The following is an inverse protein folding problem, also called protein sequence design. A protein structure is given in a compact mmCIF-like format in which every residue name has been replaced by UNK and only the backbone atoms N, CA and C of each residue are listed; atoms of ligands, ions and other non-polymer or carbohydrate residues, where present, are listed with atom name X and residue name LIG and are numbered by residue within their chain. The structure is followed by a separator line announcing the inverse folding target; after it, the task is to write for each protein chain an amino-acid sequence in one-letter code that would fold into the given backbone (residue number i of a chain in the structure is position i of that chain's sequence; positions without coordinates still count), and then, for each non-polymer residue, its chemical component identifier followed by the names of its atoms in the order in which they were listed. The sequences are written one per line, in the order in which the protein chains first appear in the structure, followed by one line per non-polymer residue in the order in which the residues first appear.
data_IF_808839156161
#
_entry.id   IF_808839156161
#
_cell.length_a   1.000
_cell.length_b   1.000
_cell.length_c   1.000
_cell.angle_alpha   90.00
_cell.angle_beta   90.00
_cell.angle_gamma   90.00
#
_symmetry.space_group_name_H-M   'P 1'
#
loop_
_entity.id
_entity.type
_entity.pdbx_description
1 polymer ?
#
# COMPACT_ATOMS: atom_id res chain seq x y z
N UNK A 1 -11.70 10.28 4.80
CA UNK A 1 -11.53 10.69 6.62
C UNK A 1 -11.83 12.05 6.88
N UNK A 2 -12.37 12.93 7.50
CA UNK A 2 -12.30 14.18 7.54
C UNK A 2 -13.17 14.23 8.50
N UNK A 3 -12.15 14.69 9.93
CA UNK A 3 -12.28 15.05 11.22
C UNK A 3 -12.95 16.91 11.00
N UNK A 4 -13.39 17.13 12.02
CA UNK A 4 -14.00 18.29 11.95
C UNK A 4 -12.83 19.17 12.28
N UNK A 5 -13.15 20.68 11.57
CA UNK A 5 -11.94 21.56 12.14
C UNK A 5 -12.19 21.96 13.20
N UNK A 6 -13.28 21.57 14.43
CA UNK A 6 -13.45 22.57 15.18
C UNK A 6 -12.78 22.00 16.22
N UNK A 7 -12.15 20.55 16.20
CA UNK A 7 -11.43 19.61 17.16
C UNK A 7 -10.04 20.14 16.83
N UNK A 8 -9.63 19.80 18.38
CA UNK A 8 -7.85 20.11 18.35
C UNK A 8 -6.91 19.02 17.73
N UNK A 9 -5.68 19.37 17.37
CA UNK A 9 -4.62 18.62 17.12
C UNK A 9 -4.84 16.82 17.68
N UNK A 10 -5.01 17.11 18.80
CA UNK A 10 -5.38 15.38 19.28
C UNK A 10 -6.64 14.65 18.82
N UNK A 11 -7.70 15.63 19.49
CA UNK A 11 -9.12 15.07 18.66
C UNK A 11 -9.01 14.64 17.57
N UNK A 12 -8.56 15.18 16.54
CA UNK A 12 -8.67 15.28 15.06
C UNK A 12 -7.51 13.52 14.72
N UNK A 13 -6.37 13.61 15.62
CA UNK A 13 -5.63 11.98 15.52
C UNK A 13 -6.32 11.45 15.92
N UNK A 14 -7.09 10.98 17.30
CA UNK A 14 -7.97 10.17 17.79
C UNK A 14 -8.99 10.17 16.55
N UNK A 15 -9.84 10.77 15.76
CA UNK A 15 -10.53 10.58 15.17
C UNK A 15 -10.48 9.35 14.20
N UNK A 16 -9.06 10.06 13.54
CA UNK A 16 -8.11 9.28 12.26
C UNK A 16 -7.95 7.71 12.97
N UNK A 17 -7.31 7.79 13.68
CA UNK A 17 -7.29 6.01 14.73
C UNK A 17 -8.05 5.48 14.65
N UNK A 18 -9.57 5.87 15.55
CA UNK A 18 -10.49 5.02 15.97
C UNK A 18 -11.28 4.71 14.61
N UNK A 19 -11.13 5.71 13.29
CA UNK A 19 -12.23 4.96 11.95
C UNK A 19 -11.07 4.61 11.50
N UNK A 20 -9.88 4.28 11.16
CA UNK A 20 -9.38 3.38 10.72
C UNK A 20 -9.74 1.81 11.08
N UNK A 21 -8.94 2.09 12.68
CA UNK A 21 -8.93 0.72 13.35
C UNK A 21 -10.54 0.22 13.21
N UNK A 22 -11.70 0.74 13.01
CA UNK A 22 -13.14 0.04 12.41
C UNK A 22 -13.38 -0.43 11.35
N UNK A 23 -12.38 0.57 10.47
CA UNK A 23 -12.56 0.24 9.16
C UNK A 23 -12.22 -1.16 8.80
N UNK A 24 -10.52 -1.13 9.14
CA UNK A 24 -10.13 -2.49 9.84
C UNK A 24 -10.70 -3.66 10.02
N UNK A 25 -11.60 -3.11 10.89
CA UNK A 25 -12.32 -4.69 11.76
C UNK A 25 -13.40 -4.86 10.72
N UNK A 26 -13.98 -3.90 10.25
CA UNK A 26 -15.54 -4.33 9.50
C UNK A 26 -15.04 -4.77 7.90
N UNK A 27 -13.73 -4.15 7.70
CA UNK A 27 -13.64 -4.78 5.84
C UNK A 27 -12.30 -5.93 6.24
N UNK A 28 -12.26 -6.31 7.17
CA UNK A 28 -11.05 -7.21 7.72
C UNK A 28 -9.94 -7.49 6.26
N UNK A 29 -8.76 -6.25 5.65
CA UNK A 29 -8.37 -6.43 4.57
C UNK A 29 -7.29 -7.71 4.76
N UNK A 30 -6.84 -7.90 4.04
CA UNK A 30 -5.60 -8.87 4.29
C UNK A 30 -3.99 -8.15 3.70
N UNK A 31 -4.29 -6.92 3.75
CA UNK A 31 -3.17 -5.72 3.52
C UNK A 31 -3.55 -4.71 3.92
N UNK A 32 -2.66 -3.63 4.02
CA UNK A 32 -2.83 -1.88 3.96
C UNK A 32 -1.73 -1.37 3.62
N UNK A 33 -1.95 -0.22 2.70
CA UNK A 33 -0.65 0.43 2.17
C UNK A 33 -0.41 2.00 2.21
N UNK A 34 0.18 2.70 2.28
CA UNK A 34 0.54 4.25 2.80
C UNK A 34 1.35 5.03 1.78
N UNK A 35 1.05 5.71 1.43
CA UNK A 35 1.98 6.54 0.42
C UNK A 35 3.19 7.48 1.14
N UNK A 36 4.04 7.15 0.14
CA UNK A 36 5.58 7.62 1.53
C UNK A 36 5.71 8.75 1.37
N UNK A 37 6.08 9.31 2.17
CA UNK A 37 5.97 11.30 2.29
C UNK A 37 7.51 11.70 1.95
N UNK A 38 7.56 12.59 1.37
CA UNK A 38 9.38 13.28 1.55
C UNK A 38 9.08 14.39 2.45
N UNK A 39 9.62 14.25 3.76
CA UNK A 39 9.40 15.91 4.37
C UNK A 39 10.21 16.79 4.26
N UNK A 40 9.88 17.59 3.33
CA UNK A 40 10.70 19.43 3.00
C UNK A 40 11.22 19.65 3.88
N UNK A 41 11.25 21.24 3.55
CA UNK A 41 11.68 21.98 4.17
C UNK A 41 10.46 22.94 4.88
N UNK A 42 9.58 22.27 4.92
CA UNK A 42 7.82 23.66 5.52
C UNK A 42 7.54 23.20 6.53
N UNK A 43 7.15 23.98 7.40
CA UNK A 43 7.43 23.38 8.43
C UNK A 43 5.66 22.96 9.39
N UNK A 44 5.03 23.53 9.12
CA UNK A 44 3.89 23.37 9.98
C UNK A 44 2.85 22.13 9.46
N UNK A 45 2.57 21.84 7.93
CA UNK A 45 2.00 21.27 6.94
C UNK A 45 2.07 20.01 7.45
N UNK A 46 3.68 19.81 7.02
CA UNK A 46 4.85 18.42 7.01
C UNK A 46 4.62 18.07 8.56
N UNK A 47 4.75 18.79 9.70
CA UNK A 47 4.35 18.17 11.16
C UNK A 47 2.47 17.59 11.59
N UNK A 48 2.04 18.20 10.96
CA UNK A 48 0.54 17.40 10.53
C UNK A 48 -0.02 16.61 10.20
N UNK A 49 0.93 16.21 8.83
CA UNK A 49 0.68 15.41 8.07
C UNK A 49 1.78 13.91 8.71
N UNK A 50 2.62 14.46 9.11
CA UNK A 50 3.63 13.11 10.11
C UNK A 50 2.60 12.66 11.04
N UNK A 51 2.07 13.35 11.89
CA UNK A 51 1.19 13.02 13.00
C UNK A 51 0.14 12.13 12.44
N UNK A 52 -0.53 12.73 11.36
CA UNK A 52 -1.82 11.70 10.70
C UNK A 52 -1.38 10.58 10.33
N UNK A 53 0.17 10.39 9.45
CA UNK A 53 0.62 9.20 8.76
C UNK A 53 1.02 8.58 10.18
N UNK A 54 1.85 9.03 11.45
CA UNK A 54 1.71 8.02 12.32
C UNK A 54 1.03 7.29 13.32
N UNK A 55 -0.02 8.26 12.84
CA UNK A 55 -1.27 7.37 13.67
C UNK A 55 -1.84 6.73 13.13
N UNK A 56 -1.79 7.01 12.05
CA UNK A 56 -2.71 6.03 10.78
C UNK A 56 -2.05 4.50 10.78
N UNK A 57 -0.42 4.78 10.67
CA UNK A 57 0.35 3.16 10.67
C UNK A 57 -0.09 2.49 12.16
N UNK A 58 0.20 3.51 13.35
CA UNK A 58 -0.50 2.80 14.85
C UNK A 58 -1.30 2.23 14.80
N UNK A 59 -2.38 2.43 14.08
CA UNK A 59 -4.39 2.24 14.00
C UNK A 59 -3.66 0.82 13.11
N UNK A 60 -3.52 0.75 11.65
CA UNK A 60 -3.47 -0.64 11.23
C UNK A 60 -2.20 -1.35 11.56
N UNK A 61 -1.19 -0.84 12.20
CA UNK A 61 -0.59 -1.96 13.41
C UNK A 61 -1.17 -2.74 14.03
N UNK A 62 -2.05 -2.03 15.06
CA UNK A 62 -2.97 -2.38 15.85
C UNK A 62 -3.86 -3.37 15.51
N UNK A 63 -4.12 -3.33 14.69
CA UNK A 63 -5.32 -3.96 13.46
C UNK A 63 -4.51 -5.97 13.39
N UNK A 64 -3.10 -5.67 13.17
CA UNK A 64 -2.44 -6.49 12.85
C UNK A 64 -2.31 -6.73 11.11
N UNK A 65 -2.54 -5.41 10.59
CA UNK A 65 -2.03 -5.50 9.39
C UNK A 65 -0.36 -4.95 8.60
N UNK A 66 0.07 -5.74 7.54
CA UNK A 66 1.32 -5.26 7.23
C UNK A 66 0.87 -4.04 6.57
N UNK A 67 2.12 -2.96 6.65
CA UNK A 67 2.04 -1.72 5.90
C UNK A 67 2.98 -1.80 4.88
N UNK A 68 2.06 -1.66 3.76
CA UNK A 68 3.12 -1.34 2.53
C UNK A 68 3.48 0.16 2.22
N UNK A 69 4.85 0.66 2.19
CA UNK A 69 5.26 1.92 2.03
C UNK A 69 5.46 2.07 0.69
N UNK A 70 4.37 2.82 -0.27
CA UNK A 70 4.58 3.28 -1.41
C UNK A 70 4.66 4.26 -2.09
N UNK A 71 6.25 4.67 -2.84
CA UNK A 71 7.05 6.19 -3.08
C UNK A 71 5.77 6.62 -4.38
N UNK A 72 5.27 8.16 -4.32
CA UNK A 72 4.45 8.28 -5.67
C UNK A 72 4.56 8.04 -6.85
N UNK A 73 6.20 8.27 -7.50
CA UNK A 73 6.64 7.78 -8.12
C UNK A 73 5.87 6.34 -8.84
N UNK A 74 6.28 5.59 -8.05
CA UNK A 74 5.78 3.97 -8.34
C UNK A 74 4.29 3.93 -8.07
N UNK A 75 3.57 4.57 -7.35
CA UNK A 75 2.05 4.68 -7.65
C UNK A 75 1.53 4.98 -8.87
N UNK A 76 2.03 6.13 -9.68
CA UNK A 76 1.51 6.70 -10.49
C UNK A 76 2.08 5.59 -12.34
N UNK A 77 3.55 4.92 -11.71
CA UNK A 77 3.87 4.13 -12.80
C UNK A 77 3.03 2.82 -12.64
N UNK A 78 2.63 2.61 -11.46
CA UNK A 78 1.58 1.05 -11.51
C UNK A 78 0.56 1.39 -12.46
N UNK A 79 -0.31 2.44 -11.96
CA UNK A 79 -1.55 2.59 -12.53
C UNK A 79 -1.82 3.06 -13.91
N UNK A 80 -1.01 3.97 -14.23
CA UNK A 80 -0.90 4.75 -15.38
C UNK A 80 0.32 3.98 -16.64
N UNK A 81 1.38 3.36 -16.30
CA UNK A 81 2.45 3.14 -16.95
C UNK A 81 3.64 4.07 -16.71
N UNK A 82 3.38 5.33 -16.41
CA UNK A 82 4.26 6.28 -16.21
C UNK A 82 4.36 7.53 -14.93
N UNK A 83 5.44 7.22 -14.48
CA UNK A 83 5.92 7.65 -13.04
C UNK A 83 5.82 9.36 -13.01
N UNK A 84 5.56 9.79 -14.29
CA UNK A 84 5.90 11.54 -14.42
C UNK A 84 3.68 11.75 -14.50
N UNK A 85 3.29 10.73 -14.85
CA UNK A 85 1.44 11.23 -14.65
C UNK A 85 1.29 12.07 -13.95
N UNK A 86 0.46 13.14 -14.49
CA UNK A 86 -0.40 13.64 -14.16
C UNK A 86 -1.54 13.42 -13.55
N UNK A 87 -2.31 14.51 -12.25
CA UNK A 87 -3.08 13.98 -11.33
C UNK A 87 -4.12 13.43 -12.39
N UNK A 88 -4.39 14.21 -13.46
CA UNK A 88 -5.84 13.81 -13.95
C UNK A 88 -5.68 12.94 -14.81
N UNK A 89 -4.66 12.30 -15.32
CA UNK A 89 -4.43 10.69 -15.76
C UNK A 89 -4.39 9.91 -15.07
N UNK A 90 -4.12 10.11 -13.24
CA UNK A 90 -4.04 9.01 -12.70
C UNK A 90 -5.27 8.75 -12.46
N UNK A 91 -6.37 9.84 -11.99
CA UNK A 91 -7.43 9.94 -11.93
C UNK A 91 -8.42 9.23 -12.82
N UNK A 92 -8.39 9.69 -14.14
CA UNK A 92 -8.94 8.78 -15.28
C UNK A 92 -8.33 7.21 -15.11
N UNK A 93 -7.51 6.95 -15.06
CA UNK A 93 -7.00 5.65 -15.27
C UNK A 93 -7.58 4.70 -13.69
N UNK A 94 -7.44 5.66 -12.77
CA UNK A 94 -8.60 4.81 -11.50
C UNK A 94 -9.46 4.48 -12.02
N UNK A 95 -10.66 5.24 -12.50
CA UNK A 95 -11.82 6.01 -13.09
C UNK A 95 -11.94 4.32 -13.81
N UNK A 96 -11.12 4.02 -14.77
CA UNK A 96 -11.21 3.07 -16.05
C UNK A 96 -10.97 1.76 -15.55
N UNK A 97 -10.18 1.85 -14.66
CA UNK A 97 -9.76 0.35 -14.04
C UNK A 97 -10.71 -0.18 -12.59
N UNK A 98 -11.40 1.04 -12.24
CA UNK A 98 -11.89 0.36 -11.23
C UNK A 98 -13.61 0.48 -11.60
N UNK A 99 -13.90 1.29 -12.71
CA UNK A 99 -15.46 1.47 -13.17
C UNK A 99 -16.35 2.70 -11.70
N UNK A 100 -15.33 3.22 -11.00
CA UNK A 100 -16.33 4.27 -10.04
C UNK A 100 -15.82 5.52 -10.72
N UNK A 101 -16.51 6.36 -9.99
CA UNK A 101 -16.06 7.74 -9.96
C UNK A 101 -15.45 8.30 -8.46
N UNK A 102 -14.28 8.76 -8.36
CA UNK A 102 -13.62 8.87 -7.26
C UNK A 102 -14.46 10.66 -6.86
N UNK A 103 -14.88 10.35 -5.11
CA UNK A 103 -15.41 11.90 -5.04
C UNK A 103 -14.93 12.83 -4.84
N UNK A 104 -13.33 12.70 -5.32
CA UNK A 104 -12.47 13.75 -4.76
C UNK A 104 -11.54 13.25 -5.36
N UNK A 105 -9.91 14.45 -5.16
CA UNK A 105 -8.76 14.04 -5.31
C UNK A 105 -7.75 13.14 -4.33
N UNK A 106 -7.97 13.18 -3.16
CA UNK A 106 -7.70 12.05 -2.45
C UNK A 106 -8.35 10.62 -2.23
N UNK A 107 -9.53 10.66 -2.92
CA UNK A 107 -10.24 9.66 -3.05
C UNK A 107 -9.07 8.62 -4.10
N UNK A 108 -9.30 9.71 -5.02
CA UNK A 108 -8.63 9.17 -6.53
C UNK A 108 -6.80 8.62 -5.91
N UNK A 109 -6.32 9.48 -4.89
CA UNK A 109 -5.26 9.00 -4.86
C UNK A 109 -5.15 7.99 -3.75
N UNK A 110 -6.04 7.66 -2.90
CA UNK A 110 -5.73 6.66 -2.02
C UNK A 110 -6.73 5.42 -2.66
N UNK A 111 -7.07 5.09 -3.99
CA UNK A 111 -7.66 3.73 -4.45
C UNK A 111 -6.64 3.75 -5.71
N UNK A 112 -5.90 4.63 -6.18
CA UNK A 112 -4.70 4.22 -6.67
C UNK A 112 -3.64 4.03 -5.86
N UNK A 113 -3.29 3.97 -4.67
CA UNK A 113 -2.29 3.39 -3.98
C UNK A 113 -3.03 2.27 -3.84
N UNK A 114 -4.05 1.66 -3.37
CA UNK A 114 -5.09 0.42 -3.05
C UNK A 114 -4.37 -0.59 -4.21
N UNK A 115 -4.61 -0.16 -5.17
CA UNK A 115 -4.15 -0.68 -7.00
C UNK A 115 -2.95 -1.04 -6.95
N UNK A 116 -1.82 -0.12 -6.72
CA UNK A 116 -0.16 -0.07 -6.60
C UNK A 116 -0.24 -1.45 -5.66
N UNK A 117 -0.60 -1.22 -4.59
CA UNK A 117 -0.53 -2.67 -3.02
C UNK A 117 -0.90 -4.11 -3.54
N UNK A 118 -2.25 -3.85 -4.55
CA UNK A 118 -2.00 -5.12 -4.81
C UNK A 118 -1.84 -5.76 -5.71
N UNK A 119 -1.23 -4.94 -6.60
CA UNK A 119 -0.35 -5.35 -8.18
C UNK A 119 0.77 -6.02 -7.52
N UNK A 120 1.80 -4.85 -7.44
CA UNK A 120 3.04 -5.26 -6.75
C UNK A 120 2.83 -6.77 -5.49
N UNK A 121 1.69 -6.84 -4.46
CA UNK A 121 1.25 -7.60 -3.26
C UNK A 121 1.35 -9.23 -4.12
N UNK A 122 0.61 -8.99 -5.37
CA UNK A 122 0.62 -10.22 -6.17
C UNK A 122 1.85 -10.66 -7.19
N UNK A 123 2.81 -9.47 -8.05
CA UNK A 123 3.98 -9.62 -8.31
C UNK A 123 5.14 -10.46 -6.91
N UNK A 124 5.13 -9.76 -5.71
CA UNK A 124 6.20 -10.51 -5.03
C UNK A 124 5.38 -12.45 -4.26
N UNK A 125 4.33 -12.61 -4.15
CA UNK A 125 3.98 -13.87 -4.22
C UNK A 125 3.92 -14.96 -5.60
N UNK A 126 4.02 -14.21 -6.71
CA UNK A 126 4.15 -15.25 -7.54
C UNK A 126 5.89 -14.85 -7.95
N UNK A 127 6.74 -14.31 -7.99
CA UNK A 127 7.81 -14.06 -7.44
C UNK A 127 8.41 -15.26 -6.62
N UNK A 128 7.92 -15.74 -5.28
CA UNK A 128 8.12 -16.24 -4.06
C UNK A 128 8.12 -17.79 -4.75
N UNK A 129 6.68 -17.66 -5.29
CA UNK A 129 6.37 -19.01 -5.40
C UNK A 129 7.36 -19.78 -6.46
N UNK A 130 7.80 -18.89 -7.47
CA UNK A 130 8.50 -19.00 -8.69
C UNK A 130 9.97 -19.20 -7.93
N UNK A 131 10.55 -18.68 -6.77
CA UNK A 131 11.83 -19.15 -6.11
C UNK A 131 12.29 -20.43 -5.29
N UNK A 132 10.57 -20.66 -4.47
CA UNK A 132 10.00 -22.15 -3.91
C UNK A 132 10.23 -23.12 -4.88
N UNK A 133 9.63 -23.17 -6.08
CA UNK A 133 9.68 -23.91 -7.04
C UNK A 133 11.12 -24.39 -7.85
N UNK A 134 11.66 -22.93 -7.89
CA UNK A 134 13.17 -23.17 -8.34
C UNK A 134 13.97 -23.76 -7.49
N UNK A 135 13.74 -23.68 -5.99
CA UNK A 135 14.57 -24.24 -4.92
C UNK A 135 14.39 -25.38 -4.78
N UNK A 136 12.88 -26.07 -4.43
CA UNK A 136 12.20 -27.52 -4.82
C UNK A 136 13.13 -28.06 -6.24
N UNK A 137 12.67 -27.63 -6.98
CA UNK A 137 13.69 -28.53 -8.24
C UNK A 137 14.76 -28.54 -8.26
N UNK A 138 15.63 -27.75 -7.81
CA UNK A 138 16.61 -28.14 -7.57
C UNK A 138 17.31 -29.03 -6.41
N UNK A 139 16.76 -29.01 -5.45
CA UNK A 139 16.47 -29.73 -4.39
C UNK A 139 16.33 -31.31 -4.96
N UNK A 140 15.76 -31.77 -5.90
CA UNK A 140 15.25 -32.92 -6.34
C UNK A 140 16.19 -33.47 -7.05
N UNK A 141 16.81 -32.30 -8.11
CA UNK A 141 17.37 -32.57 -9.23
C UNK A 141 18.85 -33.08 -8.42
N UNK A 142 19.30 -32.48 -7.51
CA UNK A 142 20.63 -32.76 -6.39
C UNK A 142 20.53 -34.16 -6.14
N UNK A 143 19.16 -34.43 -5.12
CA UNK A 143 18.61 -35.95 -4.63
C UNK A 143 19.31 -36.67 -5.94
N UNK A 144 18.49 -36.50 -6.78
CA UNK A 144 18.27 -37.38 -7.75
C UNK A 144 19.98 -37.73 -8.72
N UNK A 145 20.88 -36.77 -8.52
CA UNK A 145 21.94 -37.11 -8.80
C UNK A 145 23.03 -37.75 -7.85
N UNK A 146 22.59 -37.64 -6.53
CA UNK A 146 23.44 -37.73 -5.97
C UNK A 146 23.40 -39.52 -5.92
N UNK A 147 22.14 -39.84 -6.06
CA UNK A 147 21.90 -41.82 -6.20
C UNK A 147 22.67 -42.06 -7.29
N UNK A 148 22.67 -41.56 -8.55
CA UNK A 148 23.30 -42.47 -9.56
C UNK A 148 24.98 -41.98 -9.44
N UNK A 149 25.32 -41.37 -8.30
CA UNK A 149 26.84 -41.93 -8.25
C UNK A 149 27.42 -42.40 -7.21
N UNK A 150 26.02 -44.11 -6.64
CA UNK A 150 26.18 -44.52 -5.70
C UNK A 150 26.12 -46.20 -5.79
N UNK A 151 26.47 -46.14 -7.54
CA UNK A 151 26.46 -47.44 -8.41
C UNK A 151 27.65 -47.68 -8.75
#
# INVERSE_FOLDING_TARGET
LSPSPNLSDGERLLFIKNKLTEIALEQAPTMSAIEQIFVGSGTGSSLKLGMARGVSMLALAEAGLMIKELPPKLVKKTVTGYGAASKQQLKSMVQKLLNVVPKNEDSSDALAIAISAQHIGYNNVTSDLLEENNGLNLAIAKALLKEKNIQ
#
